data_IF_645221474118
#
_entry.id   IF_645221474118
#
_cell.length_a   1.000
_cell.length_b   1.000
_cell.length_c   1.000
_cell.angle_alpha   90.00
_cell.angle_beta   90.00
_cell.angle_gamma   90.00
#
_symmetry.space_group_name_H-M   'P 1'
#
loop_
_entity.id
_entity.type
_entity.pdbx_description
1 polymer ?
#
# COMPACT_ATOMS: atom_id res chain seq x y z
N UNK A 1 3.95 17.74 0.50
CA UNK A 1 4.91 16.97 1.43
C UNK A 1 4.89 15.34 0.08
N UNK A 2 6.25 14.73 -0.37
CA UNK A 2 6.60 13.70 -0.49
C UNK A 2 7.52 12.20 0.31
N UNK A 3 6.94 11.30 -0.16
CA UNK A 3 8.00 10.48 0.26
C UNK A 3 9.35 10.17 -0.24
N UNK A 4 10.45 9.88 0.45
CA UNK A 4 11.59 9.86 -0.61
C UNK A 4 11.88 8.67 -1.43
N UNK A 5 12.76 9.60 -2.73
CA UNK A 5 12.81 8.31 -3.41
C UNK A 5 13.33 6.46 -3.26
N UNK A 6 12.69 5.76 -3.41
CA UNK A 6 13.16 4.34 -3.39
C UNK A 6 11.77 4.01 -2.39
N UNK A 7 10.66 4.61 -2.12
CA UNK A 7 9.88 4.35 -1.40
C UNK A 7 8.95 3.66 -2.14
N UNK A 8 8.06 2.74 -1.81
CA UNK A 8 7.45 1.56 -1.92
C UNK A 8 6.07 2.48 -1.98
N UNK A 9 5.58 3.26 -1.41
CA UNK A 9 4.60 4.07 -1.10
C UNK A 9 4.34 4.64 -2.18
N UNK A 10 5.81 5.70 -2.59
CA UNK A 10 5.52 7.00 -3.09
C UNK A 10 5.81 6.37 -4.78
N UNK A 11 6.37 4.58 -5.39
CA UNK A 11 5.93 4.72 -6.75
C UNK A 11 4.69 3.90 -6.67
N UNK A 12 4.07 3.54 -5.70
CA UNK A 12 2.30 3.30 -5.88
C UNK A 12 1.56 4.76 -6.25
N UNK A 13 2.34 5.88 -5.61
CA UNK A 13 1.30 7.00 -5.87
C UNK A 13 1.62 7.80 -7.46
N UNK A 14 3.25 7.73 -7.28
CA UNK A 14 3.32 8.06 -8.86
C UNK A 14 3.02 7.40 -10.00
N UNK A 15 3.31 5.42 -9.71
CA UNK A 15 2.24 5.40 -10.56
C UNK A 15 0.90 4.92 -10.63
N UNK A 16 0.22 4.81 -10.23
CA UNK A 16 -1.43 4.59 -10.11
C UNK A 16 -2.19 6.79 -9.90
N UNK A 17 -1.52 7.55 -9.50
CA UNK A 17 -2.37 8.99 -9.27
C UNK A 17 -1.39 9.99 -10.63
N UNK A 18 0.01 9.97 -10.44
CA UNK A 18 0.40 10.83 -11.69
C UNK A 18 0.65 9.87 -12.74
N UNK A 19 0.08 8.58 -13.20
CA UNK A 19 -0.07 7.81 -14.33
C UNK A 19 1.63 7.56 -14.85
N UNK A 20 2.67 7.70 -13.86
CA UNK A 20 3.75 7.18 -14.00
C UNK A 20 4.72 8.55 -13.96
N UNK A 21 4.02 9.51 -14.27
CA UNK A 21 5.03 10.84 -14.36
C UNK A 21 5.66 10.93 -12.88
N UNK A 22 6.87 11.70 -13.09
CA UNK A 22 7.30 11.86 -11.57
C UNK A 22 6.84 12.95 -10.50
N UNK A 23 7.01 13.11 -9.82
CA UNK A 23 6.43 13.87 -8.45
C UNK A 23 7.47 15.19 -8.37
N UNK A 24 6.37 16.11 -8.58
CA UNK A 24 7.52 17.90 -7.96
C UNK A 24 7.93 17.67 -6.99
N UNK A 25 9.11 17.56 -6.21
CA UNK A 25 9.48 17.60 -4.96
C UNK A 25 9.87 18.71 -4.89
N UNK A 26 9.22 19.03 -3.25
CA UNK A 26 9.30 20.39 -2.61
C UNK A 26 9.75 20.10 -1.50
N UNK A 27 9.41 18.93 -0.83
CA UNK A 27 9.66 18.30 0.33
C UNK A 27 9.90 16.74 0.66
N UNK A 28 10.62 15.70 0.58
CA UNK A 28 10.75 14.33 1.13
C UNK A 28 11.18 14.14 2.68
N UNK A 29 10.01 12.80 2.84
CA UNK A 29 10.65 12.40 4.09
C UNK A 29 10.69 10.67 3.99
N UNK A 30 11.18 10.61 4.77
CA UNK A 30 11.61 8.80 4.63
C UNK A 30 10.97 7.99 5.18
N UNK A 31 9.94 8.21 6.20
CA UNK A 31 9.17 7.75 6.87
C UNK A 31 7.53 7.33 6.76
N UNK A 32 6.41 6.81 6.83
CA UNK A 32 5.18 7.14 6.99
C UNK A 32 4.80 8.13 7.91
N UNK A 33 5.42 7.37 9.08
CA UNK A 33 5.28 7.97 10.16
C UNK A 33 5.37 9.45 10.31
N UNK A 34 6.62 9.94 10.09
CA UNK A 34 7.10 11.46 9.64
C UNK A 34 5.85 11.93 8.71
N UNK A 35 5.42 11.88 7.94
CA UNK A 35 4.71 12.11 7.01
C UNK A 35 3.47 12.07 7.84
N UNK A 36 3.03 11.56 8.44
CA UNK A 36 2.17 11.79 9.11
C UNK A 36 2.00 12.72 10.35
N UNK A 37 2.98 12.81 10.88
CA UNK A 37 3.15 14.03 11.87
C UNK A 37 3.20 15.24 11.52
N UNK A 38 3.92 15.62 10.16
CA UNK A 38 4.04 16.90 9.98
C UNK A 38 2.51 17.29 8.96
N UNK A 39 1.66 16.02 8.64
CA UNK A 39 0.18 16.81 7.86
C UNK A 39 -0.44 16.70 9.50
N UNK A 40 -0.57 15.76 10.44
CA UNK A 40 -1.14 16.58 11.41
C UNK A 40 -0.62 18.10 12.16
N UNK A 41 0.45 18.39 11.93
CA UNK A 41 0.96 18.99 12.69
C UNK A 41 0.88 20.96 11.80
N UNK A 42 0.71 20.41 10.39
CA UNK A 42 1.10 21.63 9.54
C UNK A 42 -0.31 21.77 8.73
N UNK A 43 -1.35 22.93 9.04
CA UNK A 43 -2.12 23.57 8.67
C UNK A 43 -1.96 23.29 6.95
N UNK A 44 -3.25 22.62 6.01
CA UNK A 44 -2.96 23.20 4.27
C UNK A 44 -2.16 22.38 3.78
N UNK A 45 -1.27 21.13 4.98
CA UNK A 45 0.09 20.24 4.22
C UNK A 45 -1.29 18.72 3.76
N UNK A 46 -0.87 18.61 2.16
CA UNK A 46 -1.76 17.70 1.84
C UNK A 46 -0.23 16.48 1.51
N UNK A 47 -0.48 14.77 2.10
CA UNK A 47 0.37 13.89 1.15
C UNK A 47 -0.10 12.42 1.42
N UNK A 48 0.18 11.37 1.25
CA UNK A 48 0.07 10.25 1.18
C UNK A 48 0.82 9.18 1.89
N UNK A 49 0.10 8.32 2.66
CA UNK A 49 1.00 7.26 3.51
C UNK A 49 0.23 6.07 3.37
N UNK A 50 0.50 4.67 3.69
CA UNK A 50 0.03 3.38 4.07
C UNK A 50 -1.37 3.46 4.71
N UNK A 51 -2.02 2.59 4.47
CA UNK A 51 -2.89 3.03 5.51
C UNK A 51 -2.86 2.61 6.88
N UNK A 52 -1.83 1.26 7.52
CA UNK A 52 -1.57 1.50 8.85
C UNK A 52 -0.78 2.52 9.28
N UNK A 53 -0.82 3.54 8.58
CA UNK A 53 -0.72 4.68 9.42
C UNK A 53 -2.02 6.20 9.47
N UNK A 54 -3.12 5.81 8.64
CA UNK A 54 -3.66 6.41 9.02
C UNK A 54 -4.57 6.42 10.70
N UNK A 55 -4.66 7.75 10.94
CA UNK A 55 -5.11 7.55 12.18
C UNK A 55 -5.86 8.76 12.28
N UNK A 56 -6.66 9.30 14.17
CA UNK A 56 -7.56 10.14 14.29
C UNK A 56 -7.30 11.75 13.88
N UNK A 57 -5.51 11.66 14.06
CA UNK A 57 -4.83 13.02 13.49
C UNK A 57 -4.94 13.20 11.98
N UNK A 58 -5.10 12.57 11.11
CA UNK A 58 -5.39 12.64 9.85
C UNK A 58 -6.78 12.45 9.13
N UNK A 59 -7.11 13.05 8.13
CA UNK A 59 -8.19 12.62 7.44
C UNK A 59 -8.24 12.00 6.22
N UNK A 60 -8.46 10.65 5.76
CA UNK A 60 -8.25 9.81 4.69
C UNK A 60 -8.93 10.44 3.72
N UNK A 61 -8.55 10.86 2.56
CA UNK A 61 -9.76 11.57 1.40
C UNK A 61 -10.27 10.42 0.50
N UNK A 62 -10.87 10.61 0.04
CA UNK A 62 -11.82 10.14 -1.25
C UNK A 62 -11.11 10.67 -2.43
N UNK A 63 -10.51 9.80 -3.14
CA UNK A 63 -10.59 10.39 -4.34
C UNK A 63 -11.58 9.78 -5.70
N UNK A 64 -12.08 10.57 -6.47
CA UNK A 64 -13.51 10.67 -7.61
C UNK A 64 -14.63 10.27 -6.79
N UNK A 65 -14.81 10.02 -5.58
CA UNK A 65 -15.55 9.75 -4.38
C UNK A 65 -15.90 8.65 -3.77
N UNK A 66 -14.65 7.87 -4.08
CA UNK A 66 -14.21 6.44 -3.43
C UNK A 66 -13.28 6.56 -2.23
N UNK A 67 -13.92 6.53 -1.38
CA UNK A 67 -12.91 5.94 -0.19
C UNK A 67 -11.74 5.19 0.18
N UNK A 68 -10.56 5.49 0.83
CA UNK A 68 -9.75 4.40 0.81
C UNK A 68 -10.03 3.66 1.92
N UNK A 69 -10.38 2.62 2.28
CA UNK A 69 -11.38 1.33 2.45
C UNK A 69 -10.75 -0.25 1.95
N UNK A 70 -10.68 -0.68 3.18
CA UNK A 70 -10.38 -2.52 2.66
C UNK A 70 -11.40 -2.68 1.49
N UNK A 71 -12.14 -2.69 1.75
CA UNK A 71 -13.17 -3.58 0.55
C UNK A 71 -13.25 -2.59 -0.69
N UNK A 72 -13.03 -0.99 -0.69
CA UNK A 72 -12.72 -0.72 -1.74
C UNK A 72 -11.65 -0.96 -2.12
N UNK A 73 -10.40 -1.24 -1.83
CA UNK A 73 -9.10 -2.18 -2.39
C UNK A 73 -9.41 -3.38 -3.03
N UNK A 74 -10.35 -4.65 -2.42
CA UNK A 74 -10.09 -5.77 -2.68
C UNK A 74 -11.22 -5.69 -3.64
N UNK A 75 -11.99 -4.49 -4.32
CA UNK A 75 -12.85 -4.95 -5.33
C UNK A 75 -12.44 -4.13 -6.55
N UNK A 76 -10.91 -3.25 -6.31
CA UNK A 76 -10.65 -1.99 -7.29
C UNK A 76 -11.54 -1.09 -7.36
N UNK A 77 -12.39 -0.62 -6.58
CA UNK A 77 -13.41 0.27 -6.54
C UNK A 77 -12.07 1.52 -6.07
N UNK A 78 -11.49 1.53 -5.07
CA UNK A 78 -9.83 2.06 -4.75
C UNK A 78 -8.98 1.68 -5.56
N UNK A 79 -8.15 2.43 -6.79
CA UNK A 79 -7.29 2.06 -7.49
C UNK A 79 -5.98 2.06 -6.94
N UNK A 80 -5.47 3.14 -5.45
CA UNK A 80 -4.52 3.42 -5.06
C UNK A 80 -3.96 2.66 -4.23
N UNK A 81 -3.35 1.05 -4.82
CA UNK A 81 -2.98 0.11 -3.99
C UNK A 81 -2.12 -0.63 -4.71
N UNK A 82 -1.06 -1.86 -4.30
CA UNK A 82 -0.28 -2.73 -4.67
C UNK A 82 0.43 -3.95 -3.86
N UNK A 83 0.16 -4.74 -4.28
CA UNK A 83 1.17 -5.91 -3.24
C UNK A 83 2.41 -5.29 -2.95
N UNK A 84 2.26 -6.15 -1.49
CA UNK A 84 3.82 -5.98 -0.97
C UNK A 84 4.43 -7.74 -1.72
N UNK A 85 5.56 -7.54 -1.78
CA UNK A 85 6.66 -8.88 -2.51
C UNK A 85 7.56 -8.99 -1.77
N UNK A 86 8.02 -10.44 -1.67
CA UNK A 86 8.86 -10.99 -0.98
C UNK A 86 9.80 -11.45 -2.05
N UNK A 87 10.92 -11.19 -1.81
CA UNK A 87 12.07 -11.75 -3.42
C UNK A 87 13.22 -12.79 -2.86
N UNK A 88 13.37 -13.48 -3.74
CA UNK A 88 14.05 -14.55 -3.72
C UNK A 88 15.70 -14.49 -4.22
N UNK A 89 17.06 -14.79 -4.27
CA UNK A 89 17.65 -15.11 -5.56
C UNK A 89 17.77 -16.27 -5.49
N UNK A 90 17.03 -16.97 -6.74
CA UNK A 90 16.44 -18.30 -7.11
C UNK A 90 15.55 -19.02 -6.61
N UNK A 91 15.05 -20.60 -6.77
CA UNK A 91 13.98 -20.84 -5.97
C UNK A 91 14.39 -21.22 -4.55
N UNK A 92 13.36 -20.78 -3.52
CA UNK A 92 13.48 -21.19 -1.82
C UNK A 92 13.84 -22.18 -1.94
N UNK A 93 14.15 -22.42 -1.11
CA UNK A 93 14.84 -24.18 -0.09
C UNK A 93 14.90 -23.75 1.33
N UNK A 94 14.37 -24.85 2.38
CA UNK A 94 14.95 -24.65 3.74
C UNK A 94 14.38 -23.54 4.47
N UNK A 95 15.15 -23.13 5.35
CA UNK A 95 14.34 -22.20 6.69
C UNK A 95 13.79 -20.95 5.36
N UNK A 96 13.89 -20.74 3.94
CA UNK A 96 13.89 -19.87 3.74
C UNK A 96 12.03 -19.73 2.67
N UNK A 97 12.37 -20.88 2.44
CA UNK A 97 10.94 -21.73 1.66
C UNK A 97 9.89 -21.48 2.82
N UNK A 98 10.46 -22.29 4.21
CA UNK A 98 9.49 -22.22 5.36
C UNK A 98 8.45 -21.04 5.61
N UNK A 99 9.68 -19.99 5.54
CA UNK A 99 8.94 -18.40 5.96
C UNK A 99 8.44 -18.15 4.76
N UNK A 100 8.59 -18.50 3.27
CA UNK A 100 7.74 -17.48 2.49
C UNK A 100 5.91 -18.96 2.65
N UNK A 101 6.26 -19.89 2.84
CA UNK A 101 5.06 -20.89 3.40
C UNK A 101 4.18 -19.74 4.48
N UNK A 102 4.82 -19.76 5.60
CA UNK A 102 4.41 -19.42 7.14
C UNK A 102 3.83 -18.01 6.42
N UNK A 103 4.49 -16.97 5.70
CA UNK A 103 3.86 -15.64 5.44
C UNK A 103 2.46 -15.17 4.50
N UNK A 104 1.99 -16.88 4.00
CA UNK A 104 0.97 -17.20 3.35
C UNK A 104 -0.04 -18.41 3.78
N UNK A 105 0.50 -19.00 4.81
CA UNK A 105 -0.45 -19.43 5.79
C UNK A 105 -1.47 -18.28 6.89
N UNK A 106 -2.88 -19.45 6.61
CA UNK A 106 -3.70 -18.25 7.23
C UNK A 106 -3.41 -18.11 9.07
N UNK A 107 -2.53 -18.59 9.41
CA UNK A 107 -2.04 -17.80 11.17
C UNK A 107 -1.91 -16.19 10.30
N UNK A 108 -1.08 -16.04 9.50
CA UNK A 108 -0.56 -14.66 8.99
C UNK A 108 -1.64 -14.11 8.09
N UNK A 109 -2.22 -14.60 7.12
CA UNK A 109 -3.14 -13.68 6.38
C UNK A 109 -4.39 -13.86 7.15
N UNK A 110 -4.84 -14.54 7.84
CA UNK A 110 -6.57 -14.51 8.71
C UNK A 110 -6.20 -13.27 9.56
N UNK A 111 -5.17 -13.08 10.40
CA UNK A 111 -5.02 -12.00 11.34
C UNK A 111 -3.81 -11.34 11.75
N UNK A 112 -3.12 -11.59 11.57
CA UNK A 112 -1.98 -11.06 11.58
C UNK A 112 -1.79 -9.31 10.69
N UNK A 113 -1.70 -9.87 9.20
CA UNK A 113 -1.57 -8.66 8.22
C UNK A 113 -3.08 -7.61 8.90
N UNK A 114 -4.13 -8.25 9.18
CA UNK A 114 -5.34 -7.07 9.67
C UNK A 114 -4.99 -6.83 10.73
N UNK A 115 -4.36 -6.81 11.66
CA UNK A 115 -3.91 -6.63 12.90
C UNK A 115 -2.48 -5.35 12.78
N UNK A 116 -2.01 -5.38 11.72
CA UNK A 116 -0.65 -4.39 11.38
C UNK A 116 -1.52 -3.37 9.95
N UNK A 117 -2.97 -3.79 10.14
CA UNK A 117 -3.56 -2.48 8.84
C UNK A 117 -3.03 -2.90 7.16
N UNK A 118 -2.99 -4.20 7.60
CA UNK A 118 -2.76 -4.57 5.61
C UNK A 118 -4.06 -5.34 5.76
N UNK A 119 -4.01 -5.27 4.21
CA UNK A 119 -5.21 -6.25 3.49
C UNK A 119 -4.82 -7.79 3.12
N UNK A 120 -5.62 -8.39 3.75
CA UNK A 120 -4.93 -10.24 3.32
C UNK A 120 -4.85 -10.20 1.99
N UNK A 121 -3.94 -11.10 1.15
CA UNK A 121 -4.02 -11.24 -0.15
C UNK A 121 -4.69 -12.16 -0.46
N UNK A 122 -5.67 -12.74 0.64
CA UNK A 122 -7.08 -13.72 0.52
C UNK A 122 -7.92 -13.54 0.19
N UNK A 123 -8.27 -11.79 0.57
CA UNK A 123 -9.73 -11.08 0.59
C UNK A 123 -9.74 -10.44 -0.82
N UNK A 124 -8.61 -10.39 -1.46
CA UNK A 124 -8.69 -9.66 -3.17
C UNK A 124 -9.86 -10.43 -3.63
N UNK A 125 -10.72 -10.02 -4.33
CA UNK A 125 -11.75 -10.21 -5.29
C UNK A 125 -10.98 -10.20 -6.48
N UNK A 126 -9.76 -9.17 -7.33
CA UNK A 126 -9.42 -9.10 -8.24
C UNK A 126 -7.81 -8.81 -8.18
N UNK A 127 -7.02 -9.40 -9.20
CA UNK A 127 -5.62 -9.23 -9.22
C UNK A 127 -5.43 -8.48 -10.38
N UNK A 128 -4.16 -7.46 -10.17
CA UNK A 128 -4.06 -6.59 -11.01
C UNK A 128 -2.21 -6.39 -11.21
N UNK A 129 -2.04 -6.88 -12.83
CA UNK A 129 -0.63 -6.87 -13.56
C UNK A 129 0.10 -5.54 -13.50
N UNK A 130 1.40 -6.15 -14.10
CA UNK A 130 2.16 -4.95 -13.70
C UNK A 130 1.88 -3.65 -15.19
N UNK A 131 0.94 -3.86 -15.76
CA UNK A 131 0.56 -2.91 -17.03
C UNK A 131 -0.54 -2.62 -16.26
N UNK A 132 -1.63 -2.91 -15.46
CA UNK A 132 -2.50 -2.41 -14.86
C UNK A 132 -3.98 -3.16 -14.82
N UNK A 133 -3.96 -4.34 -16.03
CA UNK A 133 -5.00 -4.73 -16.57
C UNK A 133 -5.47 -6.13 -15.19
N UNK A 134 -6.85 -5.38 -15.02
CA UNK A 134 -7.53 -6.44 -13.82
C UNK A 134 -8.37 -7.34 -14.32
N UNK A 135 -8.01 -8.54 -13.63
CA UNK A 135 -8.85 -9.57 -13.92
C UNK A 135 -9.82 -10.39 -12.38
N UNK A 136 -10.57 -10.77 -12.46
CA UNK A 136 -11.54 -11.13 -11.23
C UNK A 136 -10.60 -12.53 -10.49
N UNK A 137 -10.47 -12.63 -9.81
CA UNK A 137 -9.92 -13.72 -8.61
C UNK A 137 -11.41 -14.83 -8.55
N UNK A 138 -11.17 -16.00 -9.13
CA UNK A 138 -11.90 -16.88 -8.67
C UNK A 138 -11.83 -18.10 -7.74
#
# INVERSE_FOLDING_TARGET
>A
LNRAKGSGTRATFDKWVLAGEESIITQEQESNGTVRQIVASTPGTISYVSFSYVNEDVEALSVDGVKPTPENVTTNAWVIWAYEHMYTNGEPTGLTKEFLDYMLSEDVQGSLIEALGYIPSTDMKVDRDIEGNVTPIE
#
